data_IF_308530033771
#
_entry.id   IF_308530033771
#
_cell.length_a   1.000
_cell.length_b   1.000
_cell.length_c   1.000
_cell.angle_alpha   90.00
_cell.angle_beta   90.00
_cell.angle_gamma   90.00
#
_symmetry.space_group_name_H-M   'P 1'
#
loop_
_entity.id
_entity.type
_entity.pdbx_description
1 polymer ?
#
# COMPACT_ATOMS: atom_id res chain seq x y z
N UNK A 1 18.62 44.47 32.52
CA UNK A 1 18.93 43.66 33.22
C UNK A 1 19.50 43.01 32.40
N UNK A 2 20.81 42.39 31.84
CA UNK A 2 21.92 41.07 31.12
C UNK A 2 20.99 40.64 29.76
N UNK A 3 21.51 41.44 28.39
CA UNK A 3 22.74 41.06 28.01
C UNK A 3 23.68 39.80 27.56
N UNK A 4 24.06 39.60 26.27
CA UNK A 4 25.07 38.97 25.67
C UNK A 4 24.95 37.64 24.76
N UNK A 5 25.35 37.39 24.47
CA UNK A 5 26.53 37.60 22.91
C UNK A 5 26.27 36.93 22.03
N UNK A 6 26.81 37.21 20.69
CA UNK A 6 27.07 36.79 19.76
C UNK A 6 28.63 37.04 19.30
N UNK A 7 28.90 36.05 18.21
CA UNK A 7 30.03 36.28 17.13
C UNK A 7 31.05 34.95 17.12
N UNK A 8 30.94 33.96 16.20
CA UNK A 8 31.78 34.26 15.03
C UNK A 8 33.30 33.71 14.85
N UNK A 9 33.81 32.91 14.27
CA UNK A 9 34.00 32.43 13.24
C UNK A 9 35.68 31.21 12.69
N UNK A 10 35.20 30.04 12.13
CA UNK A 10 36.66 29.71 11.44
C UNK A 10 37.98 30.10 11.44
N UNK A 11 38.93 29.42 10.46
CA UNK A 11 39.03 27.72 9.80
C UNK A 11 40.52 27.52 9.94
N UNK A 12 40.20 25.49 9.72
CA UNK A 12 40.95 25.08 8.95
C UNK A 12 42.80 25.06 8.77
N UNK A 13 43.64 24.19 7.67
CA UNK A 13 44.03 22.84 8.03
C UNK A 13 45.75 22.75 7.97
N UNK A 14 45.86 21.10 8.35
CA UNK A 14 47.22 20.53 7.89
C UNK A 14 48.05 19.82 9.14
N UNK A 15 48.82 18.43 8.74
CA UNK A 15 49.47 17.74 8.41
C UNK A 15 50.15 16.74 8.34
N UNK A 16 50.69 15.78 7.51
CA UNK A 16 51.68 14.98 8.02
C UNK A 16 52.27 13.90 9.00
N UNK A 17 52.69 12.98 8.89
CA UNK A 17 53.76 11.57 9.26
C UNK A 17 53.64 10.40 8.70
N UNK A 18 54.37 9.52 8.46
CA UNK A 18 55.00 8.67 7.13
C UNK A 18 55.66 7.48 7.83
N UNK A 19 56.09 6.53 7.22
CA UNK A 19 56.82 5.22 7.28
C UNK A 19 56.98 4.32 8.03
N UNK A 20 57.57 3.09 7.33
CA UNK A 20 58.14 2.35 5.97
C UNK A 20 58.62 1.01 6.12
N UNK A 21 58.63 0.32 5.60
CA UNK A 21 59.39 -0.92 5.12
C UNK A 21 59.24 -1.92 4.47
N UNK A 22 59.90 -2.20 3.37
CA UNK A 22 60.28 -3.01 2.14
C UNK A 22 61.42 -3.94 2.39
N UNK A 23 61.66 -4.94 2.10
CA UNK A 23 62.75 -5.95 2.01
C UNK A 23 62.31 -8.03 2.06
N UNK A 24 62.79 -8.64 1.36
CA UNK A 24 63.15 -8.97 -0.02
C UNK A 24 63.44 -10.31 0.05
N UNK A 25 63.62 -10.73 -1.29
CA UNK A 25 63.94 -11.81 -2.02
C UNK A 25 65.34 -12.35 -1.78
N UNK A 26 65.32 -14.32 -2.02
CA UNK A 26 66.30 -14.75 -2.57
C UNK A 26 65.73 -16.47 -2.59
N UNK A 27 66.81 -16.78 -3.71
CA UNK A 27 66.59 -18.15 -4.39
C UNK A 27 67.81 -18.34 -3.97
N UNK A 28 67.77 -19.73 -4.67
CA UNK A 28 69.01 -20.86 -4.13
C UNK A 28 69.16 -22.50 -4.18
N UNK A 29 69.11 -23.15 -5.47
CA UNK A 29 69.94 -24.28 -5.86
C UNK A 29 69.90 -25.55 -4.92
N UNK A 30 69.76 -26.64 -5.96
CA UNK A 30 69.67 -27.89 -6.05
C UNK A 30 71.02 -28.54 -5.40
N UNK A 31 71.95 -29.52 -5.54
CA UNK A 31 71.62 -30.36 -6.04
C UNK A 31 71.85 -32.32 -6.17
N UNK A 32 71.81 -33.00 -7.08
CA UNK A 32 71.90 -34.14 -7.24
C UNK A 32 72.51 -35.24 -6.45
N UNK A 33 72.08 -36.26 -7.26
CA UNK A 33 72.46 -38.04 -6.72
C UNK A 33 71.86 -38.91 -7.75
N UNK A 34 72.46 -39.65 -8.48
CA UNK A 34 72.27 -40.40 -9.44
C UNK A 34 72.32 -42.09 -8.12
N UNK A 35 71.70 -42.86 -8.00
CA UNK A 35 71.72 -44.24 -9.16
C UNK A 35 70.98 -45.82 -8.42
N UNK A 36 70.91 -46.40 -9.33
CA UNK A 36 70.39 -48.02 -9.28
C UNK A 36 69.60 -48.82 -9.82
N UNK A 37 69.39 -49.38 -11.06
CA UNK A 37 68.67 -50.24 -11.41
C UNK A 37 68.72 -51.09 -10.45
N UNK A 38 67.32 -51.89 -10.32
CA UNK A 38 67.18 -53.35 -10.29
C UNK A 38 65.46 -53.84 -10.49
N UNK A 39 65.88 -54.88 -12.05
CA UNK A 39 64.24 -54.85 -12.03
C UNK A 39 63.61 -55.86 -11.32
N UNK A 40 62.10 -55.91 -10.93
CA UNK A 40 61.32 -56.93 -10.09
C UNK A 40 59.69 -56.61 -10.24
N UNK A 41 58.80 -57.39 -10.96
CA UNK A 41 57.64 -57.23 -11.10
C UNK A 41 57.18 -57.63 -9.94
N UNK A 42 55.83 -57.02 -9.39
CA UNK A 42 54.85 -57.58 -8.57
C UNK A 42 53.79 -56.48 -8.77
N UNK A 43 52.21 -56.74 -9.13
CA UNK A 43 51.06 -56.44 -8.56
C UNK A 43 50.56 -55.04 -9.05
N UNK A 44 49.19 -55.25 -9.87
CA UNK A 44 48.53 -53.23 -10.03
C UNK A 44 48.76 -53.11 -8.92
N UNK A 45 48.14 -51.28 -8.71
CA UNK A 45 47.83 -50.73 -7.23
C UNK A 45 46.27 -50.72 -7.19
N UNK A 46 45.77 -50.49 -5.60
CA UNK A 46 44.55 -50.41 -5.70
C UNK A 46 43.90 -49.40 -6.60
N UNK A 47 42.51 -50.13 -6.01
CA UNK A 47 41.23 -48.81 -7.14
C UNK A 47 41.44 -47.67 -6.11
N UNK A 48 42.00 -46.82 -6.52
CA UNK A 48 41.19 -45.17 -6.06
C UNK A 48 39.84 -45.26 -5.83
N UNK A 49 39.17 -44.57 -5.26
CA UNK A 49 37.75 -44.52 -4.41
C UNK A 49 37.41 -43.19 -5.49
N UNK A 50 36.49 -43.45 -6.35
CA UNK A 50 36.13 -42.47 -7.29
C UNK A 50 34.86 -41.62 -6.40
N UNK A 51 35.66 -40.17 -6.73
CA UNK A 51 35.40 -39.14 -6.15
C UNK A 51 34.62 -38.55 -6.89
N UNK A 52 33.26 -39.28 -6.00
CA UNK A 52 32.07 -38.52 -6.50
C UNK A 52 32.05 -36.62 -6.76
N UNK A 53 32.18 -36.37 -7.88
CA UNK A 53 32.12 -34.47 -8.13
C UNK A 53 30.60 -34.20 -7.64
N UNK A 54 30.61 -34.53 -6.08
CA UNK A 54 29.49 -33.22 -5.46
C UNK A 54 28.91 -32.27 -6.51
N UNK A 55 27.97 -32.37 -7.35
CA UNK A 55 27.85 -30.74 -7.97
C UNK A 55 27.67 -30.10 -7.05
N UNK A 56 28.30 -28.77 -7.28
CA UNK A 56 27.83 -27.78 -6.20
C UNK A 56 27.03 -27.19 -6.01
N UNK A 57 25.85 -27.53 -4.72
CA UNK A 57 24.57 -27.25 -4.16
C UNK A 57 24.16 -25.68 -4.83
N UNK A 58 23.88 -25.48 -6.09
CA UNK A 58 23.39 -24.08 -6.11
C UNK A 58 22.45 -23.55 -4.80
N UNK A 59 23.45 -22.78 -3.84
CA UNK A 59 22.95 -22.07 -3.23
C UNK A 59 21.65 -21.03 -3.94
N UNK A 60 20.28 -21.87 -3.10
CA UNK A 60 19.23 -21.41 -3.74
C UNK A 60 19.29 -19.81 -2.96
N UNK A 61 18.91 -18.37 -4.43
CA UNK A 61 19.11 -17.47 -3.84
C UNK A 61 17.80 -16.92 -3.02
N UNK A 62 17.82 -16.99 -2.27
CA UNK A 62 16.54 -16.20 -0.85
C UNK A 62 16.27 -15.21 -1.72
N UNK A 63 14.63 -15.82 -2.11
CA UNK A 63 13.45 -14.99 -2.73
C UNK A 63 13.41 -13.06 -1.08
N UNK A 64 13.17 -12.21 -2.44
CA UNK A 64 12.73 -10.72 -1.47
C UNK A 64 11.58 -11.45 -0.25
N UNK A 65 11.34 -10.76 0.81
CA UNK A 65 10.50 -10.44 1.41
C UNK A 65 9.48 -9.95 0.78
N UNK A 66 8.88 -9.43 0.16
CA UNK A 66 8.48 -8.81 -1.24
C UNK A 66 7.51 -10.43 -2.28
N UNK A 67 8.68 -10.71 -2.29
CA UNK A 67 8.44 -11.88 -3.25
C UNK A 67 7.64 -13.36 -1.98
N UNK A 68 8.39 -13.37 -1.37
CA UNK A 68 7.55 -13.94 0.00
C UNK A 68 6.67 -13.64 0.17
N UNK A 69 5.93 -12.28 0.76
CA UNK A 69 4.66 -12.13 1.19
C UNK A 69 3.69 -12.68 -0.31
N UNK A 70 4.15 -12.61 -1.52
CA UNK A 70 3.08 -12.76 -2.95
C UNK A 70 2.67 -14.33 -2.63
N UNK A 71 3.20 -14.89 -2.30
CA UNK A 71 2.53 -16.62 -1.73
C UNK A 71 1.69 -16.68 -1.06
N UNK A 72 1.37 -15.58 -0.11
CA UNK A 72 0.00 -15.62 1.20
C UNK A 72 -0.51 -14.43 1.18
N UNK A 73 -0.61 -13.50 0.65
CA UNK A 73 -1.11 -12.31 0.36
C UNK A 73 -0.92 -11.72 -1.15
N UNK A 74 -2.19 -11.00 -1.85
CA UNK A 74 -2.25 -10.23 -2.84
C UNK A 74 -1.77 -8.80 -2.48
N UNK A 75 -0.89 -8.24 -3.07
CA UNK A 75 0.01 -7.47 -3.04
C UNK A 75 -0.67 -6.45 -4.28
N UNK A 76 -1.31 -5.32 -3.47
CA UNK A 76 -1.76 -4.09 -4.16
C UNK A 76 -0.94 -2.83 -3.75
N UNK A 77 -0.82 -2.17 -5.10
CA UNK A 77 0.03 -0.74 -5.11
C UNK A 77 -0.87 0.31 -4.35
N UNK A 78 -0.46 1.27 -3.44
CA UNK A 78 -1.32 2.43 -3.07
C UNK A 78 -0.47 3.96 -3.80
N UNK A 79 -0.91 3.96 -4.64
CA UNK A 79 -0.08 5.11 -5.77
C UNK A 79 -1.24 5.59 -6.71
N UNK A 80 -1.30 6.82 -6.33
CA UNK A 80 -1.80 7.47 -8.01
C UNK A 80 -0.52 7.77 -9.19
N UNK A 81 0.69 7.38 -8.90
CA UNK A 81 1.71 7.28 -9.79
C UNK A 81 2.16 5.74 -10.51
N UNK A 82 1.38 5.82 -11.59
CA UNK A 82 1.59 4.53 -12.57
C UNK A 82 2.25 4.42 -13.22
N UNK A 83 3.46 5.72 -13.40
CA UNK A 83 4.69 5.08 -13.62
C UNK A 83 5.53 4.40 -12.93
N UNK A 84 5.22 4.33 -11.35
CA UNK A 84 6.03 3.33 -10.46
C UNK A 84 5.11 2.44 -10.39
N UNK A 85 4.16 2.16 -11.08
CA UNK A 85 3.21 1.08 -10.10
C UNK A 85 3.70 -0.68 -11.18
N UNK A 86 4.62 -0.57 -12.14
CA UNK A 86 4.71 -2.04 -13.10
C UNK A 86 6.14 -2.32 -11.99
N UNK A 87 7.09 -1.62 -11.67
CA UNK A 87 8.32 -2.36 -10.91
C UNK A 87 8.02 -3.21 -10.06
N UNK A 88 6.64 -3.15 -9.71
CA UNK A 88 6.52 -3.94 -8.31
C UNK A 88 5.36 -5.23 -8.46
N UNK A 89 5.06 -4.86 -9.84
CA UNK A 89 3.88 -6.44 -10.49
C UNK A 89 3.12 -6.16 -9.51
N UNK A 90 2.19 -5.18 -8.88
CA UNK A 90 0.72 -5.63 -7.97
C UNK A 90 -0.32 -6.33 -8.80
N UNK A 91 -1.08 -6.76 -8.20
CA UNK A 91 -2.42 -7.23 -8.70
C UNK A 91 -3.14 -6.30 -8.96
N UNK A 92 -3.95 -5.52 -7.87
CA UNK A 92 -4.62 -3.95 -7.72
C UNK A 92 -4.02 -3.07 -7.71
N UNK A 93 -4.75 -1.85 -7.75
CA UNK A 93 -4.18 -0.92 -7.06
C UNK A 93 -4.91 0.08 -6.97
N UNK A 94 -4.71 1.21 -5.45
CA UNK A 94 -5.85 2.21 -4.69
C UNK A 94 -5.09 3.18 -5.05
N UNK A 95 -6.21 3.96 -5.16
CA UNK A 95 -6.20 5.68 -5.60
C UNK A 95 -7.03 6.18 -4.17
N UNK A 96 -6.60 7.58 -4.01
CA UNK A 96 -7.54 8.45 -2.62
C UNK A 96 -7.27 9.63 -3.22
N UNK A 97 -8.14 10.66 -2.64
CA UNK A 97 -8.08 11.81 -3.37
C UNK A 97 -6.56 12.88 -2.76
N UNK A 98 -5.96 12.23 -1.90
CA UNK A 98 -4.67 12.78 -1.48
C UNK A 98 -3.42 12.60 -2.64
N UNK A 99 -3.60 11.00 -2.92
CA UNK A 99 -2.57 10.40 -3.70
C UNK A 99 -2.81 11.02 -5.32
N UNK A 100 -4.23 11.55 -5.46
CA UNK A 100 -4.34 12.09 -7.07
C UNK A 100 -3.97 13.47 -6.93
N UNK A 101 -3.99 13.91 -5.95
CA UNK A 101 -3.78 15.47 -5.80
C UNK A 101 -2.64 15.49 -6.11
N UNK A 102 -1.83 14.79 -5.39
CA UNK A 102 -0.19 14.49 -5.29
C UNK A 102 -0.05 14.39 -6.69
N UNK A 103 -0.01 13.24 -7.67
CA UNK A 103 -0.06 13.01 -8.72
C UNK A 103 -0.33 14.02 -9.85
N UNK A 104 -1.35 14.43 -9.74
CA UNK A 104 -2.05 15.71 -10.65
C UNK A 104 -0.84 17.08 -10.31
N UNK A 105 -0.46 17.24 -9.52
CA UNK A 105 1.00 18.31 -9.80
C UNK A 105 1.95 18.00 -10.14
N UNK A 106 2.58 16.34 -10.89
CA UNK A 106 3.88 16.11 -11.55
C UNK A 106 3.81 16.39 -12.88
N UNK A 107 4.57 17.08 -12.95
CA UNK A 107 4.99 17.24 -14.92
C UNK A 107 4.79 16.32 -15.36
N UNK A 108 4.86 14.59 -15.51
CA UNK A 108 4.37 13.69 -16.16
C UNK A 108 3.14 13.07 -16.05
N UNK A 109 2.17 14.04 -15.80
CA UNK A 109 0.95 13.83 -15.51
C UNK A 109 -0.08 15.00 -16.21
N UNK A 110 0.77 15.84 -16.46
CA UNK A 110 -0.19 17.40 -16.81
C UNK A 110 -1.14 17.03 -18.19
N UNK A 111 -0.55 16.13 -19.22
CA UNK A 111 -1.84 15.76 -20.42
C UNK A 111 -2.89 15.46 -19.77
N UNK A 112 -2.87 14.83 -18.75
CA UNK A 112 -4.56 13.51 -17.93
C UNK A 112 -5.25 15.31 -17.20
N UNK A 113 -4.18 16.28 -16.72
CA UNK A 113 -4.87 17.29 -16.34
C UNK A 113 -5.47 18.31 -17.54
N UNK A 114 -4.73 18.22 -18.56
CA UNK A 114 -5.36 18.99 -19.45
C UNK A 114 -6.93 18.50 -20.52
N UNK A 115 -6.77 16.99 -20.93
CA UNK A 115 -7.65 16.22 -20.66
C UNK A 115 -8.85 16.67 -20.19
N UNK A 116 -8.94 16.06 -18.88
CA UNK A 116 -10.02 16.27 -17.35
C UNK A 116 -10.42 17.65 -17.53
N UNK A 117 -9.54 18.77 -17.87
CA UNK A 117 -10.33 20.58 -18.24
C UNK A 117 -10.86 20.51 -19.16
N UNK A 118 -10.10 20.12 -20.40
CA UNK A 118 -11.17 19.80 -21.83
C UNK A 118 -12.67 19.19 -21.75
N UNK A 119 -12.36 18.22 -20.63
CA UNK A 119 -13.97 17.48 -20.73
C UNK A 119 -14.43 18.49 -20.02
N UNK A 120 -14.28 18.87 -18.54
CA UNK A 120 -15.50 19.74 -18.16
C UNK A 120 -16.10 20.64 -18.96
N UNK A 121 -15.03 21.37 -19.49
CA UNK A 121 -15.67 22.66 -19.98
C UNK A 121 -16.52 22.18 -21.74
N UNK A 122 -16.09 21.24 -22.52
CA UNK A 122 -17.28 20.72 -22.98
C UNK A 122 -18.23 20.59 -22.54
N UNK A 123 -18.50 20.07 -21.76
CA UNK A 123 -19.81 19.76 -20.88
C UNK A 123 -20.97 20.97 -20.80
N UNK A 124 -20.42 21.79 -20.50
CA UNK A 124 -20.92 23.65 -20.53
C UNK A 124 -21.08 23.47 -18.71
N UNK A 125 -22.33 24.28 -18.83
CA UNK A 125 -22.80 24.92 -17.62
C UNK A 125 -21.99 25.68 -16.49
N UNK A 126 -22.08 25.80 -15.20
CA UNK A 126 -21.41 26.84 -14.76
C UNK A 126 -20.15 26.35 -13.97
N UNK A 127 -19.47 27.55 -14.08
CA UNK A 127 -18.12 27.27 -13.44
C UNK A 127 -18.10 25.78 -12.45
N UNK A 128 -19.29 25.81 -11.55
CA UNK A 128 -19.04 24.56 -10.18
C UNK A 128 -19.11 22.80 -10.81
N UNK A 129 -20.02 23.46 -12.19
CA UNK A 129 -20.20 21.85 -12.54
C UNK A 129 -19.04 21.48 -13.76
N UNK A 130 -18.26 22.64 -14.79
CA UNK A 130 -17.52 22.38 -15.48
C UNK A 130 -16.14 21.59 -14.17
N UNK A 131 -15.75 22.21 -13.46
CA UNK A 131 -14.91 22.14 -12.32
C UNK A 131 -15.05 20.30 -11.43
N UNK A 132 -16.32 20.38 -11.32
CA UNK A 132 -16.90 19.01 -10.63
C UNK A 132 -16.62 17.80 -11.52
N UNK A 133 -17.30 18.14 -13.24
CA UNK A 133 -16.98 17.11 -14.30
C UNK A 133 -15.26 16.91 -14.29
N UNK A 134 -14.80 18.10 -14.56
CA UNK A 134 -13.19 18.14 -14.66
C UNK A 134 -12.69 17.20 -13.42
N UNK A 135 -12.96 17.30 -12.18
CA UNK A 135 -12.58 16.11 -11.03
C UNK A 135 -13.04 14.57 -11.34
N UNK A 136 -14.13 14.35 -11.39
CA UNK A 136 -14.82 12.87 -11.73
C UNK A 136 -14.20 12.88 -13.10
N UNK A 137 -13.65 13.63 -13.85
CA UNK A 137 -12.85 13.24 -15.14
C UNK A 137 -11.90 12.33 -14.86
N UNK A 138 -10.53 13.34 -14.38
CA UNK A 138 -9.42 13.11 -13.71
C UNK A 138 -9.12 11.76 -12.83
N UNK A 139 -9.81 11.72 -12.08
CA UNK A 139 -10.19 10.63 -11.36
C UNK A 139 -9.83 9.23 -11.75
N UNK A 140 -11.03 9.47 -13.20
CA UNK A 140 -11.17 8.55 -14.37
C UNK A 140 -10.06 7.77 -15.49
N UNK A 141 -9.52 9.35 -15.74
CA UNK A 141 -8.31 9.19 -16.23
C UNK A 141 -7.03 8.53 -15.64
N UNK A 142 -6.75 8.83 -14.56
CA UNK A 142 -5.63 8.35 -13.16
C UNK A 142 -6.29 7.02 -13.26
N UNK A 143 -7.26 6.59 -13.08
CA UNK A 143 -7.49 5.15 -12.95
C UNK A 143 -7.72 4.34 -14.69
N UNK A 144 -8.11 4.80 -15.52
CA UNK A 144 -7.72 4.26 -16.81
C UNK A 144 -6.03 3.98 -17.53
N UNK A 145 -5.44 4.69 -16.93
CA UNK A 145 -3.78 4.56 -16.91
C UNK A 145 -3.44 3.74 -16.12
N UNK A 146 -4.24 3.62 -14.64
CA UNK A 146 -3.28 2.33 -14.44
C UNK A 146 -4.18 0.84 -14.40
N UNK A 147 -5.03 0.72 -15.07
CA UNK A 147 -5.11 -0.21 -15.31
C UNK A 147 -4.55 -0.63 -16.77
N UNK A 148 -3.90 -0.03 -17.92
CA UNK A 148 -3.18 -0.73 -18.70
C UNK A 148 -2.14 -1.22 -17.84
N UNK A 149 -1.69 -1.37 -17.03
CA UNK A 149 -0.19 -1.86 -15.99
C UNK A 149 -0.51 -2.71 -14.97
N UNK A 150 -1.80 -2.70 -14.52
CA UNK A 150 -2.44 -4.14 -13.32
C UNK A 150 -3.15 -4.94 -14.47
N UNK A 151 -3.45 -6.58 -13.82
CA UNK A 151 -3.80 -7.15 -14.62
C UNK A 151 -5.34 -7.16 -13.43
N UNK A 152 -5.25 -6.89 -12.50
CA UNK A 152 -6.78 -6.56 -11.49
C UNK A 152 -7.43 -5.07 -11.87
N UNK A 153 -7.63 -5.17 -10.94
CA UNK A 153 -8.62 -3.71 -10.92
C UNK A 153 -8.16 -2.19 -9.73
N UNK A 154 -8.81 -1.45 -10.21
CA UNK A 154 -8.48 0.25 -9.44
C UNK A 154 -9.40 0.80 -8.70
N UNK A 155 -9.45 0.92 -7.40
CA UNK A 155 -9.73 1.63 -6.43
C UNK A 155 -10.16 2.97 -6.58
N UNK A 156 -11.39 3.53 -6.90
CA UNK A 156 -11.46 5.19 -7.38
C UNK A 156 -12.42 5.70 -6.26
N UNK A 157 -11.69 6.53 -5.48
CA UNK A 157 -12.39 7.33 -4.12
C UNK A 157 -13.42 8.44 -4.62
N UNK A 158 -15.28 7.81 -4.11
CA UNK A 158 -15.84 9.47 -4.02
C UNK A 158 -15.84 10.34 -3.40
N UNK A 159 -16.08 11.24 -3.70
CA UNK A 159 -15.80 12.77 -3.11
C UNK A 159 -16.03 12.44 -1.14
N UNK A 160 -15.18 12.33 -0.35
CA UNK A 160 -15.65 12.70 1.35
C UNK A 160 -16.51 13.30 1.20
N UNK A 161 -16.94 14.79 0.69
CA UNK A 161 -18.30 15.75 1.15
C UNK A 161 -19.31 15.17 1.12
N UNK A 162 -19.37 13.91 0.74
CA UNK A 162 -20.74 13.01 0.41
C UNK A 162 -20.45 11.77 1.33
N UNK A 163 -19.57 11.76 2.39
CA UNK A 163 -19.91 10.45 3.19
C UNK A 163 -20.60 10.69 4.32
N UNK A 164 -22.02 11.12 4.44
CA UNK A 164 -23.02 11.27 5.27
C UNK A 164 -24.28 11.50 4.45
N UNK A 165 -24.36 11.18 3.24
CA UNK A 165 -25.14 11.52 1.65
C UNK A 165 -25.42 10.25 1.23
N UNK A 166 -26.11 9.22 1.98
CA UNK A 166 -25.61 7.90 0.94
C UNK A 166 -26.32 7.65 -0.60
N UNK A 167 -27.44 8.74 -0.66
CA UNK A 167 -27.94 8.72 -2.11
C UNK A 167 -27.57 9.61 -3.17
N UNK A 168 -26.55 10.76 -2.32
CA UNK A 168 -25.42 11.38 -3.25
C UNK A 168 -23.89 10.10 -3.36
N UNK A 169 -23.51 9.46 -2.57
CA UNK A 169 -22.81 8.76 -2.60
C UNK A 169 -23.06 7.43 -3.85
N UNK A 170 -24.10 7.05 -3.96
CA UNK A 170 -24.47 5.88 -4.79
C UNK A 170 -24.96 6.88 -6.08
N UNK A 171 -25.27 8.09 -6.57
CA UNK A 171 -25.52 8.56 -7.81
C UNK A 171 -24.16 9.15 -8.49
N UNK A 172 -22.80 9.80 -7.12
CA UNK A 172 -21.59 9.91 -7.81
C UNK A 172 -20.43 8.12 -8.29
N UNK A 173 -21.06 7.35 -7.53
CA UNK A 173 -20.42 6.17 -7.76
C UNK A 173 -20.83 5.95 -8.89
N UNK A 174 -22.39 5.91 -9.01
CA UNK A 174 -22.86 5.60 -10.79
C UNK A 174 -22.00 6.68 -11.88
N UNK A 175 -21.76 7.72 -11.74
CA UNK A 175 -21.56 8.55 -12.58
C UNK A 175 -20.30 8.01 -13.01
N UNK A 176 -19.15 7.68 -11.99
CA UNK A 176 -17.81 7.47 -12.03
C UNK A 176 -17.76 6.17 -12.58
N UNK A 177 -18.80 5.69 -12.60
CA UNK A 177 -18.74 3.64 -13.47
C UNK A 177 -19.23 3.99 -15.32
N UNK A 178 -20.32 4.95 -15.31
CA UNK A 178 -20.41 5.81 -16.55
C UNK A 178 -19.13 6.20 -17.37
N UNK A 179 -18.30 6.93 -16.58
CA UNK A 179 -17.29 7.93 -17.06
C UNK A 179 -16.19 6.67 -17.57
N UNK A 180 -16.14 5.44 -16.55
CA UNK A 180 -15.36 4.27 -17.09
C UNK A 180 -15.76 3.41 -18.12
N UNK A 181 -17.05 3.80 -17.75
CA UNK A 181 -17.96 2.70 -19.38
C UNK A 181 -17.19 3.43 -20.63
N UNK A 182 -17.69 4.99 -20.35
CA UNK A 182 -17.31 5.81 -21.82
C UNK A 182 -15.41 5.43 -21.97
N UNK A 183 -14.89 5.38 -21.27
CA UNK A 183 -13.45 5.48 -21.36
C UNK A 183 -13.12 3.83 -22.18
N UNK A 184 -13.89 2.88 -22.32
CA UNK A 184 -13.89 1.42 -22.64
C UNK A 184 -13.84 0.76 -21.65
N UNK A 185 -13.92 0.93 -20.34
CA UNK A 185 -13.56 -0.30 -19.44
C UNK A 185 -14.82 -0.54 -18.47
N UNK A 186 -14.71 -1.71 -18.16
CA UNK A 186 -16.27 -2.10 -17.73
C UNK A 186 -15.88 -2.15 -16.06
N UNK A 187 -17.10 -2.17 -15.57
CA UNK A 187 -17.08 -1.84 -13.56
C UNK A 187 -16.33 -3.21 -13.25
N UNK A 188 -16.00 -4.27 -13.51
CA UNK A 188 -15.65 -5.42 -12.81
C UNK A 188 -14.30 -5.23 -12.67
N UNK A 189 -13.19 -3.79 -13.89
CA UNK A 189 -12.17 -3.75 -13.10
C UNK A 189 -12.29 -2.75 -11.95
N UNK A 190 -12.85 -2.26 -11.66
CA UNK A 190 -13.37 -0.87 -10.77
C UNK A 190 -13.89 -1.23 -9.22
N UNK A 191 -13.33 -0.88 -8.32
CA UNK A 191 -14.14 -0.48 -6.71
C UNK A 191 -14.11 0.76 -6.74
N UNK A 192 -15.49 1.05 -6.23
CA UNK A 192 -15.55 2.36 -6.10
C UNK A 192 -15.25 2.16 -4.49
N UNK A 193 -15.06 3.30 -4.06
CA UNK A 193 -14.11 3.65 -2.57
C UNK A 193 -14.87 4.42 -2.05
N UNK A 194 -15.16 3.93 -0.73
CA UNK A 194 -16.55 4.71 -0.08
C UNK A 194 -15.91 4.94 1.26
N UNK A 195 -16.05 6.36 2.00
CA UNK A 195 -16.02 6.27 3.43
C UNK A 195 -16.91 5.38 4.58
N UNK A 196 -16.65 4.73 5.09
CA UNK A 196 -16.77 3.72 5.77
C UNK A 196 -17.86 4.39 6.93
N UNK A 197 -18.53 5.43 7.00
CA UNK A 197 -19.52 5.35 7.84
C UNK A 197 -20.60 4.71 7.44
N UNK A 198 -21.96 5.23 8.50
CA UNK A 198 -23.31 4.18 8.36
C UNK A 198 -24.05 4.72 6.67
N UNK A 199 -23.79 5.45 6.33
CA UNK A 199 -24.49 6.53 5.05
C UNK A 199 -23.65 5.60 4.20
N UNK A 200 -22.15 5.61 3.85
CA UNK A 200 -21.43 5.21 2.88
C UNK A 200 -22.14 3.14 3.34
N UNK A 201 -21.70 2.27 4.00
CA UNK A 201 -21.63 1.13 4.21
C UNK A 201 -23.52 1.63 3.65
N UNK A 202 -24.54 1.48 4.00
CA UNK A 202 -25.53 1.55 3.30
C UNK A 202 -25.78 2.13 1.81
N UNK A 203 -25.14 2.58 1.42
CA UNK A 203 -24.63 3.24 -0.12
C UNK A 203 -24.09 2.17 -0.89
N UNK A 204 -22.81 1.56 -0.25
CA UNK A 204 -22.16 0.25 -0.53
C UNK A 204 -23.10 -1.14 -1.00
N UNK A 205 -24.03 -0.99 0.32
CA UNK A 205 -24.85 -2.33 0.13
C UNK A 205 -25.70 -2.15 -1.09
N UNK A 206 -26.01 -1.06 -1.68
CA UNK A 206 -27.03 -0.66 -2.35
C UNK A 206 -26.39 -1.05 -4.23
N UNK A 207 -25.52 -0.72 -3.98
CA UNK A 207 -24.16 -0.35 -5.12
C UNK A 207 -24.16 -1.47 -5.51
N UNK A 208 -23.94 -3.02 -4.52
CA UNK A 208 -23.34 -4.25 -4.51
C UNK A 208 -25.14 -4.97 -5.33
N UNK A 209 -25.49 -4.73 -4.25
CA UNK A 209 -26.97 -5.63 -4.51
C UNK A 209 -27.82 -5.26 -5.80
N UNK A 210 -27.86 -3.87 -5.89
CA UNK A 210 -28.95 -3.86 -7.25
C UNK A 210 -28.01 -3.13 -8.05
N UNK A 211 -27.22 -2.67 -8.49
CA UNK A 211 -26.75 -2.15 -9.45
C UNK A 211 -25.16 -3.10 -9.88
N UNK A 212 -25.15 -4.12 -8.98
CA UNK A 212 -23.42 -4.80 -9.07
C UNK A 212 -22.19 -4.11 -9.19
N UNK A 213 -22.21 -2.84 -8.71
CA UNK A 213 -21.13 -2.23 -8.35
C UNK A 213 -20.07 -2.27 -7.51
N UNK A 214 -19.07 -2.96 -7.44
CA UNK A 214 -18.38 -3.38 -6.92
C UNK A 214 -17.55 -2.00 -5.44
N UNK A 215 -17.64 -2.27 -4.45
CA UNK A 215 -17.10 -1.34 -3.63
C UNK A 215 -15.90 -1.77 -2.53
N UNK A 216 -14.84 -0.61 -2.57
CA UNK A 216 -13.91 -0.25 -0.92
C UNK A 216 -14.37 0.02 -0.40
N UNK A 217 -14.81 -0.35 0.83
CA UNK A 217 -15.16 0.12 2.05
C UNK A 217 -13.70 0.51 2.76
N UNK A 218 -13.52 2.07 2.71
CA UNK A 218 -12.06 2.65 3.45
C UNK A 218 -12.58 3.40 4.91
N UNK A 219 -11.77 3.93 4.92
CA UNK A 219 -11.51 4.94 6.63
C UNK A 219 -12.50 4.36 7.71
N UNK A 220 -11.70 2.71 7.29
CA UNK A 220 -12.28 1.30 8.50
C UNK A 220 -11.26 1.33 9.56
N UNK A 221 -11.68 1.65 10.79
CA UNK A 221 -10.60 1.61 12.28
C UNK A 221 -11.02 0.88 13.45
N UNK A 222 -13.11 0.80 13.32
CA UNK A 222 -13.31 -0.13 14.17
C UNK A 222 -14.25 -1.33 14.11
N UNK A 223 -14.11 -2.12 15.21
CA UNK A 223 -14.96 -3.65 14.71
C UNK A 223 -16.19 -3.31 14.02
N UNK A 224 -17.25 -1.99 15.10
CA UNK A 224 -18.27 -2.25 14.61
C UNK A 224 -18.43 -1.74 12.55
N UNK A 225 -17.56 -1.24 12.43
CA UNK A 225 -17.39 -1.01 10.91
C UNK A 225 -16.94 -2.62 10.30
N UNK A 226 -16.75 -2.81 10.52
CA UNK A 226 -16.01 -4.44 9.87
C UNK A 226 -16.79 -5.38 9.78
N UNK A 227 -17.95 -5.01 11.01
CA UNK A 227 -18.95 -6.02 10.75
C UNK A 227 -20.16 -5.68 10.19
N UNK A 228 -20.75 -4.16 10.14
CA UNK A 228 -21.55 -3.57 9.46
C UNK A 228 -21.12 -3.59 7.99
N UNK A 229 -20.37 -3.57 7.45
CA UNK A 229 -19.50 -4.12 6.03
C UNK A 229 -19.74 -5.71 5.38
N UNK A 230 -19.39 -6.19 6.57
CA UNK A 230 -19.72 -7.52 5.96
C UNK A 230 -21.34 -8.18 5.76
N UNK A 231 -21.79 -7.61 7.05
CA UNK A 231 -23.23 -7.95 6.59
C UNK A 231 -24.39 -6.85 5.50
N UNK A 232 -23.37 -5.91 5.39
CA UNK A 232 -23.45 -5.25 3.87
C UNK A 232 -23.02 -6.12 3.12
N UNK A 233 -22.77 -6.85 2.68
CA UNK A 233 -22.13 -7.66 1.58
C UNK A 233 -21.11 -7.01 0.63
N UNK A 234 -20.14 -5.88 1.70
CA UNK A 234 -19.45 -5.64 0.34
C UNK A 234 -17.98 -6.10 -0.37
N UNK A 235 -17.76 -5.90 -1.48
CA UNK A 235 -16.94 -6.67 -1.61
C UNK A 235 -15.38 -6.86 -1.06
N UNK A 236 -14.98 -5.37 -1.08
CA UNK A 236 -13.42 -5.23 -0.03
C UNK A 236 -13.72 -4.59 1.22
N UNK A 237 -12.93 -4.69 2.41
CA UNK A 237 -12.74 -3.89 3.03
C UNK A 237 -11.57 -3.44 3.29
N UNK A 238 -10.88 -1.94 3.50
CA UNK A 238 -9.71 -1.54 3.72
C UNK A 238 -9.45 -1.47 4.95
N UNK A 239 -9.61 -1.61 5.70
CA UNK A 239 -9.04 -1.22 7.35
C UNK A 239 -7.38 -1.13 7.57
N UNK A 240 -7.89 0.84 8.28
CA UNK A 240 -5.87 0.73 8.24
C UNK A 240 -5.54 0.67 9.76
N UNK A 241 -4.30 0.55 9.70
CA UNK A 241 -3.11 0.13 10.16
C UNK A 241 -2.51 1.30 10.78
N UNK A 242 -1.43 1.82 9.88
CA UNK A 242 -0.85 2.74 10.83
C UNK A 242 -1.88 4.10 11.07
N UNK A 243 -2.94 4.56 11.22
CA UNK A 243 -3.30 5.41 11.47
C UNK A 243 -3.67 4.96 12.75
N UNK A 244 -3.74 3.82 13.03
CA UNK A 244 -4.18 3.61 14.45
C UNK A 244 -3.23 3.67 15.12
N UNK A 245 -1.72 3.11 14.69
CA UNK A 245 -0.71 3.30 15.64
C UNK A 245 -0.53 5.52 15.36
N UNK A 246 -0.56 5.88 14.82
CA UNK A 246 -0.24 6.89 15.35
C UNK A 246 -1.52 7.41 16.23
N UNK A 247 -2.32 7.01 16.60
CA UNK A 247 -3.70 7.64 16.93
C UNK A 247 -2.99 7.48 18.77
N UNK A 248 -1.99 6.16 19.23
CA UNK A 248 -2.16 5.38 20.17
C UNK A 248 -1.21 5.69 20.44
N UNK A 249 0.29 6.37 19.46
CA UNK A 249 1.55 7.02 20.03
C UNK A 249 1.08 8.37 20.44
N UNK A 250 0.36 9.08 19.58
CA UNK A 250 -0.21 10.30 20.14
C UNK A 250 -1.24 10.26 21.49
N UNK A 251 -1.72 9.87 21.74
CA UNK A 251 -3.01 9.67 22.80
C UNK A 251 -2.28 8.53 24.39
N UNK A 252 -1.25 7.98 24.00
CA UNK A 252 -0.93 6.33 24.88
C UNK A 252 0.41 6.68 25.73
N UNK A 253 0.60 6.50 26.87
CA UNK A 253 1.78 6.42 27.77
C UNK A 253 3.29 5.95 26.35
N UNK A 254 2.21 4.58 25.56
CA UNK A 254 3.34 3.62 24.98
C UNK A 254 3.82 4.24 23.39
N UNK A 255 5.21 4.44 23.16
CA UNK A 255 5.10 5.57 21.52
C UNK A 255 5.69 3.97 20.70
N UNK A 256 6.16 3.05 21.38
CA UNK A 256 7.04 2.59 20.46
C UNK A 256 6.33 0.81 20.19
N UNK A 257 6.03 0.20 19.39
CA UNK A 257 5.20 -1.05 19.13
C UNK A 257 6.03 -2.17 18.69
N UNK A 258 6.22 -2.79 19.02
CA UNK A 258 6.83 -4.51 18.36
C UNK A 258 5.59 -4.66 17.35
N UNK A 259 5.65 -5.38 16.46
CA UNK A 259 4.77 -5.76 15.38
C UNK A 259 3.54 -6.33 15.49
N UNK A 260 4.09 -7.28 16.42
CA UNK A 260 2.46 -8.12 16.84
C UNK A 260 1.69 -7.23 18.16
N UNK A 261 2.70 -6.17 18.78
CA UNK A 261 1.70 -5.42 19.77
C UNK A 261 1.10 -4.08 19.21
N UNK A 262 1.52 -4.10 18.21
CA UNK A 262 0.47 -2.83 17.07
C UNK A 262 -0.66 -3.02 16.94
N UNK A 263 -1.27 -1.82 17.76
CA UNK A 263 -3.02 -1.69 17.81
C UNK A 263 -3.25 -1.74 16.10
N UNK A 264 -2.83 -1.32 15.34
CA UNK A 264 -3.13 -1.68 13.51
C UNK A 264 -3.56 -2.76 13.30
N UNK A 265 -2.11 -3.46 13.88
CA UNK A 265 -2.10 -4.95 13.05
C UNK A 265 -3.02 -5.97 14.02
N UNK A 266 -3.15 -5.73 15.32
CA UNK A 266 -4.39 -6.31 16.09
C UNK A 266 -6.14 -6.20 15.64
N UNK A 267 -6.09 -4.62 15.15
CA UNK A 267 -6.80 -4.74 14.89
C UNK A 267 -7.83 -5.35 13.30
N UNK A 268 -6.87 -5.47 12.38
CA UNK A 268 -6.93 -6.44 11.15
C UNK A 268 -6.99 -7.50 11.56
N UNK A 269 -6.22 -8.52 12.33
CA UNK A 269 -6.05 -9.60 12.94
C UNK A 269 -7.33 -9.98 13.32
N UNK A 270 -8.35 -9.45 14.13
CA UNK A 270 -9.31 -9.14 14.80
C UNK A 270 -10.38 -9.21 13.76
N UNK A 271 -9.82 -8.40 12.42
CA UNK A 271 -11.25 -8.17 11.90
C UNK A 271 -11.26 -9.51 10.69
N UNK A 272 -9.79 -9.32 10.32
CA UNK A 272 -9.86 -10.77 9.43
C UNK A 272 -10.12 -12.63 10.20
N UNK A 273 -10.13 -12.62 11.42
CA UNK A 273 -10.21 -14.08 12.31
C UNK A 273 -11.74 -13.65 12.29
N UNK A 274 -12.32 -12.72 12.29
CA UNK A 274 -13.71 -12.75 12.66
C UNK A 274 -14.55 -13.06 11.19
N UNK A 275 -14.00 -12.31 9.86
CA UNK A 275 -14.71 -12.43 8.83
C UNK A 275 -14.47 -13.71 8.12
N UNK A 276 -13.12 -14.79 8.38
CA UNK A 276 -12.93 -16.07 8.07
C UNK A 276 -13.59 -16.86 8.42
N UNK A 277 -13.90 -16.86 10.40
CA UNK A 277 -14.38 -17.86 11.15
C UNK A 277 -16.24 -17.96 10.82
N UNK A 278 -16.71 -16.90 10.50
CA UNK A 278 -18.03 -16.37 10.29
C UNK A 278 -18.42 -16.87 8.42
N UNK A 279 -17.16 -17.42 8.00
CA UNK A 279 -17.39 -17.44 6.26
C UNK A 279 -18.11 -16.10 5.37
N UNK A 280 -17.84 -14.89 5.85
CA UNK A 280 -17.59 -13.60 5.15
C UNK A 280 -17.04 -13.93 3.82
N UNK A 281 -17.75 -13.35 2.55
CA UNK A 281 -16.81 -13.48 1.71
C UNK A 281 -15.94 -11.96 1.12
N UNK A 282 -16.54 -10.83 1.67
CA UNK A 282 -16.08 -9.33 1.81
C UNK A 282 -14.28 -9.93 2.03
N UNK A 283 -13.41 -9.04 1.24
CA UNK A 283 -12.27 -9.15 1.05
C UNK A 283 -11.63 -7.94 2.20
N UNK A 284 -10.64 -8.57 3.13
CA UNK A 284 -10.29 -7.94 3.96
C UNK A 284 -8.74 -7.04 3.01
N UNK A 285 -8.69 -6.61 3.19
CA UNK A 285 -7.72 -5.15 2.67
C UNK A 285 -6.83 -4.38 3.12
N UNK A 286 -6.04 -5.26 3.74
CA UNK A 286 -4.80 -4.19 5.57
C UNK A 286 -4.39 -2.84 4.48
N UNK A 287 -4.56 -1.51 4.84
CA UNK A 287 -3.90 -0.43 4.45
C UNK A 287 -3.27 0.47 5.44
N UNK A 288 -3.13 1.60 4.72
CA UNK A 288 -2.23 2.60 5.85
C UNK A 288 -0.76 2.10 6.13
N UNK A 289 0.11 1.73 5.98
CA UNK A 289 1.50 0.94 6.68
C UNK A 289 2.43 2.53 6.69
N UNK A 290 2.57 2.46 8.14
CA UNK A 290 4.20 3.17 8.69
C UNK A 290 5.53 2.45 8.50
N UNK A 291 5.43 1.28 8.50
CA UNK A 291 6.88 0.45 8.35
C UNK A 291 6.96 -1.02 7.91
N UNK A 292 7.53 -1.60 7.56
CA UNK A 292 7.69 -3.18 6.77
C UNK A 292 7.20 -4.07 7.77
N UNK A 293 7.33 -3.97 9.30
CA UNK A 293 7.10 -4.66 10.80
C UNK A 293 5.79 -4.87 10.76
N UNK A 294 4.31 -4.02 10.42
CA UNK A 294 3.39 -4.03 10.27
C UNK A 294 2.68 -4.98 9.03
N UNK A 295 3.19 -4.97 7.67
CA UNK A 295 3.33 -5.89 6.97
C UNK A 295 3.64 -6.94 6.90
N UNK A 296 4.61 -7.18 7.67
CA UNK A 296 4.87 -8.68 7.76
C UNK A 296 3.96 -9.21 8.77
N UNK A 297 3.89 -8.46 10.00
CA UNK A 297 3.08 -8.99 11.22
C UNK A 297 1.26 -9.19 10.31
N UNK A 298 1.22 -8.98 9.38
CA UNK A 298 0.00 -9.41 8.91
C UNK A 298 -0.51 -10.37 7.48
N UNK A 299 0.92 -10.97 6.94
CA UNK A 299 1.19 -12.23 6.66
C UNK A 299 0.32 -13.02 6.36
N UNK A 300 -0.70 -13.02 5.20
CA UNK A 300 -1.56 -14.32 4.69
C UNK A 300 -2.81 -13.54 5.03
N UNK A 301 -3.22 -11.82 5.23
CA UNK A 301 -4.43 -11.36 4.90
C UNK A 301 -4.27 -11.41 3.79
N UNK A 302 -5.61 -11.23 3.15
CA UNK A 302 -6.38 -11.59 1.49
C UNK A 302 -5.51 -10.37 0.82
N UNK A 303 -5.55 -9.50 1.23
CA UNK A 303 -4.67 -8.30 0.24
C UNK A 303 -4.15 -6.95 1.74
N UNK A 304 -3.05 -6.79 0.74
CA UNK A 304 -2.13 -5.72 1.67
C UNK A 304 -2.24 -4.46 0.44
N UNK A 305 -2.23 -3.56 0.60
CA UNK A 305 -2.17 -2.21 -0.32
C UNK A 305 -1.27 -1.32 0.49
N UNK A 306 0.11 -1.34 -0.63
CA UNK A 306 1.38 -0.78 0.43
C UNK A 306 2.61 0.20 -1.16
N UNK A 307 2.96 1.40 0.13
CA UNK A 307 3.21 2.39 -0.86
C UNK A 307 4.29 2.04 -1.35
N UNK A 308 4.53 2.75 -2.59
CA UNK A 308 5.54 2.37 -3.25
C UNK A 308 7.26 2.10 -2.92
N UNK A 309 7.36 2.91 -1.64
CA UNK A 309 8.06 3.13 -0.45
C UNK A 309 8.66 2.10 0.21
N UNK A 310 7.56 1.51 0.68
CA UNK A 310 7.46 -0.11 1.52
C UNK A 310 7.09 -0.77 0.60
N UNK A 311 7.12 -1.04 -0.50
CA UNK A 311 7.30 -2.27 -1.46
C UNK A 311 8.97 -2.12 -1.87
N UNK A 312 9.44 -0.79 -2.22
CA UNK A 312 11.01 -1.15 -2.50
C UNK A 312 11.76 -1.53 -1.24
N UNK A 313 10.94 -1.39 0.27
CA UNK A 313 11.98 -1.42 1.21
C UNK A 313 11.65 -3.18 1.45
N UNK A 314 10.68 -3.45 0.99
CA UNK A 314 10.45 -5.08 1.05
C UNK A 314 10.94 -6.04 0.04
N UNK A 315 11.23 -4.95 -1.33
CA UNK A 315 12.47 -5.61 -2.44
C UNK A 315 13.52 -6.04 -2.45
N UNK A 316 14.32 -5.12 -1.71
CA UNK A 316 15.36 -5.07 -0.90
C UNK A 316 16.05 -5.77 0.48
N UNK A 317 15.07 -6.58 1.13
CA UNK A 317 14.94 -7.28 2.03
C UNK A 317 15.10 -8.80 1.93
N UNK A 318 16.12 -9.37 3.06
CA UNK A 318 16.25 -10.66 2.66
C UNK A 318 16.46 -11.27 3.74
N UNK A 319 14.82 -11.59 4.72
CA UNK A 319 14.69 -12.58 5.66
C UNK A 319 13.52 -13.60 5.42
N UNK A 320 13.51 -14.68 6.48
CA UNK A 320 12.06 -15.47 6.15
C UNK A 320 11.29 -14.89 6.64
N UNK A 321 9.87 -15.15 5.76
CA UNK A 321 8.51 -14.58 6.20
C UNK A 321 8.19 -15.84 6.28
N UNK A 322 6.83 -15.73 7.78
CA UNK A 322 6.39 -16.72 8.43
C UNK A 322 4.76 -16.21 8.19
N UNK A 323 3.72 -16.92 7.82
CA UNK A 323 2.65 -15.81 7.59
C UNK A 323 2.26 -16.33 9.28
N UNK A 324 1.13 -14.89 9.21
CA UNK A 324 0.53 -14.99 10.60
C UNK A 324 -0.63 -15.16 10.81
N UNK A 325 -1.60 -14.73 9.39
CA UNK A 325 -2.91 -15.27 9.29
C UNK A 325 -3.18 -16.26 8.28
N UNK A 326 -3.93 -16.95 9.00
CA UNK A 326 -4.77 -18.11 8.23
C UNK A 326 -6.25 -18.09 8.46
N UNK A 327 -6.75 -18.80 7.17
CA UNK A 327 -8.34 -19.27 7.30
C UNK A 327 -8.41 -20.46 8.45
N UNK A 328 -6.96 -21.44 9.12
CA UNK A 328 -7.71 -22.90 9.87
C UNK A 328 -7.69 -21.83 11.27
N UNK A 329 -6.64 -21.08 11.32
CA UNK A 329 -6.12 -20.32 12.92
C UNK A 329 -7.86 -19.37 13.25
N UNK A 330 -8.14 -19.01 12.55
CA UNK A 330 -9.39 -17.88 12.38
C UNK A 330 -10.69 -18.78 12.76
N UNK A 331 -10.79 -19.82 11.95
CA UNK A 331 -11.88 -20.80 12.25
C UNK A 331 -11.88 -20.85 13.60
N UNK A 332 -10.59 -21.67 14.02
CA UNK A 332 -10.57 -21.60 15.67
C UNK A 332 -10.64 -20.86 17.07
N UNK A 333 -10.66 -19.30 16.55
CA UNK A 333 -10.69 -18.20 17.74
C UNK A 333 -11.83 -18.33 18.13
N UNK A 334 -12.06 -18.11 19.54
CA UNK A 334 -13.25 -17.79 20.32
C UNK A 334 -13.92 -16.72 20.10
N UNK A 335 -14.63 -16.07 19.25
CA UNK A 335 -15.14 -14.96 18.63
C UNK A 335 -16.77 -15.13 17.92
N UNK A 336 -17.57 -14.49 18.90
CA UNK A 336 -18.92 -14.56 19.01
C UNK A 336 -19.87 -13.84 17.69
N UNK A 337 -20.39 -14.26 16.54
CA UNK A 337 -20.86 -13.48 15.47
C UNK A 337 -22.12 -12.59 16.56
N UNK A 338 -22.08 -11.48 15.94
CA UNK A 338 -23.05 -10.18 16.44
C UNK A 338 -23.86 -9.73 15.05
N UNK A 339 -24.46 -9.28 15.25
CA UNK A 339 -25.62 -8.23 14.12
C UNK A 339 -25.80 -6.66 14.66
N UNK A 340 -25.39 -5.75 13.77
CA UNK A 340 -25.67 -4.65 14.18
C UNK A 340 -26.74 -3.48 12.63
N UNK A 341 -27.68 -3.27 13.92
CA UNK A 341 -28.58 -2.38 13.00
C UNK A 341 -27.95 -0.70 13.35
N UNK A 342 -28.56 -0.05 12.97
CA UNK A 342 -28.42 1.78 13.07
C UNK A 342 -27.42 2.14 14.19
N UNK A 343 -28.64 1.46 14.99
CA UNK A 343 -28.59 2.57 16.69
C UNK A 343 -27.28 1.44 17.29
N UNK A 344 -26.98 -0.23 17.32
CA UNK A 344 -25.96 -1.02 17.87
C UNK A 344 -24.51 -0.02 17.25
N UNK A 345 -24.78 -0.24 15.79
CA UNK A 345 -23.43 0.35 14.63
C UNK A 345 -23.19 1.68 15.41
N UNK A 346 -24.18 2.63 15.76
CA UNK A 346 -23.97 3.99 16.07
C UNK A 346 -23.15 3.89 17.59
N UNK A 347 -23.91 3.45 18.22
CA UNK A 347 -23.45 2.85 19.99
C UNK A 347 -22.06 2.88 19.92
N UNK A 348 -21.69 1.00 19.31
CA UNK A 348 -20.38 0.07 19.30
C UNK A 348 -19.20 0.79 18.52
N UNK A 349 -20.14 1.63 17.56
CA UNK A 349 -18.65 2.67 16.57
C UNK A 349 -18.39 4.06 17.79
N UNK A 350 -19.09 4.79 18.41
CA UNK A 350 -19.09 6.27 19.34
C UNK A 350 -18.34 4.88 20.27
N UNK A 351 -18.04 3.87 21.35
CA UNK A 351 -17.25 3.10 22.05
C UNK A 351 -15.98 3.04 22.04
N UNK A 352 -15.44 3.61 20.52
CA UNK A 352 -14.01 3.28 20.31
C UNK A 352 -13.95 5.20 19.65
N UNK A 353 -13.12 5.49 20.89
CA UNK A 353 -13.01 6.65 20.45
C UNK A 353 -12.14 7.05 19.31
N UNK A 354 -10.91 6.25 19.58
CA UNK A 354 -9.83 6.29 18.53
C UNK A 354 -10.41 6.02 16.91
N UNK A 355 -11.51 5.20 17.05
CA UNK A 355 -12.16 5.20 15.63
C UNK A 355 -13.10 5.98 14.88
N UNK A 356 -13.88 6.64 16.15
CA UNK A 356 -14.79 8.27 16.05
C UNK A 356 -13.73 9.44 15.60
N UNK A 357 -12.27 9.83 16.11
CA UNK A 357 -11.57 10.75 15.69
C UNK A 357 -11.30 10.70 14.38
N UNK A 358 -10.63 9.18 14.35
CA UNK A 358 -9.97 8.66 12.92
C UNK A 358 -10.75 8.70 11.50
N UNK A 359 -11.71 8.42 11.65
CA UNK A 359 -12.92 8.10 10.71
C UNK A 359 -12.93 9.74 9.99
N UNK A 360 -14.04 10.51 11.28
CA UNK A 360 -14.02 11.92 11.32
C UNK A 360 -12.50 12.88 10.44
N UNK A 361 -11.76 12.83 11.61
CA UNK A 361 -10.37 13.16 10.45
C UNK A 361 -10.02 12.90 8.73
N UNK A 362 -10.24 11.92 9.02
CA UNK A 362 -9.82 11.06 7.51
C UNK A 362 -10.71 11.66 6.72
N UNK A 363 -12.22 11.87 6.66
CA UNK A 363 -13.07 12.45 5.92
C UNK A 363 -12.61 14.04 5.53
N UNK A 364 -12.80 14.48 6.86
CA UNK A 364 -11.74 16.13 6.81
C UNK A 364 -10.58 16.54 5.65
N UNK A 365 -9.65 15.01 5.54
CA UNK A 365 -8.45 15.46 5.30
C UNK A 365 -8.75 15.18 3.56
N UNK A 366 -9.84 14.34 2.91
CA UNK A 366 -9.60 14.00 1.74
C UNK A 366 -10.67 14.71 1.65
N UNK A 367 -11.64 15.48 1.95
CA UNK A 367 -12.40 16.82 1.33
C UNK A 367 -11.48 18.01 1.32
N UNK A 368 -10.34 18.16 1.98
CA UNK A 368 -9.29 19.49 2.17
C UNK A 368 -8.55 18.89 0.37
N UNK A 369 -8.21 17.53 0.35
CA UNK A 369 -7.51 17.41 -0.80
C UNK A 369 -8.23 17.63 -2.02
N UNK A 370 -9.53 17.42 -1.66
CA UNK A 370 -10.55 16.77 -3.01
C UNK A 370 -10.66 19.05 -3.18
N UNK A 371 -10.72 20.01 -2.90
CA UNK A 371 -10.59 21.35 -2.77
C UNK A 371 -9.81 21.90 -2.92
N UNK A 372 -8.14 21.32 -2.50
CA UNK A 372 -7.36 22.14 -3.32
C UNK A 372 -7.38 21.52 -4.81
N UNK A 373 -7.50 20.50 -5.23
CA UNK A 373 -7.36 19.71 -6.51
C UNK A 373 -8.75 20.77 -6.96
N UNK A 374 -9.78 21.06 -6.59
CA UNK A 374 -10.63 21.99 -7.37
C UNK A 374 -9.98 22.93 -7.75
N UNK A 375 -9.47 23.66 -6.43
CA UNK A 375 -8.73 24.95 -6.88
C UNK A 375 -7.75 25.30 -8.25
N UNK A 376 -6.95 24.23 -8.19
CA UNK A 376 -6.28 23.64 -8.97
C UNK A 376 -6.48 23.45 -10.45
N UNK A 377 -7.30 22.90 -10.74
CA UNK A 377 -8.42 22.79 -11.85
C UNK A 377 -8.86 23.93 -12.04
N UNK A 378 -9.55 24.88 -11.40
CA UNK A 378 -10.27 26.09 -11.51
C UNK A 378 -9.50 27.30 -11.91
N UNK A 379 -7.86 26.91 -11.17
CA UNK A 379 -6.80 28.14 -11.91
C UNK A 379 -6.62 27.73 -13.06
N UNK A 380 -6.44 26.36 -13.58
CA UNK A 380 -6.27 26.30 -15.23
C UNK A 380 -6.97 26.22 -16.10
N UNK A 381 -8.38 26.13 -15.51
CA UNK A 381 -9.60 26.18 -16.43
C UNK A 381 -10.07 27.42 -16.75
N UNK A 382 -9.79 28.55 -15.70
CA UNK A 382 -10.13 30.38 -15.73
C UNK A 382 -9.46 31.61 -15.27
N UNK A 383 -7.99 31.39 -15.19
CA UNK A 383 -7.03 31.85 -14.93
C UNK A 383 -6.51 32.30 -16.01
N UNK A 384 -6.82 31.91 -17.30
CA UNK A 384 -6.14 32.39 -18.41
C UNK A 384 -6.52 33.55 -18.90
N UNK A 385 -7.30 34.69 -18.64
CA UNK A 385 -8.05 35.72 -18.78
C UNK A 385 -7.59 37.08 -18.42
N UNK A 386 -6.33 36.67 -17.74
CA UNK A 386 -5.48 38.25 -17.34
C UNK A 386 -4.40 38.30 -17.72
N UNK A 387 -4.21 37.75 -18.74
CA UNK A 387 -2.72 38.09 -19.77
C UNK A 387 -2.28 38.09 -21.26
N UNK A 388 -3.53 38.19 -21.76
CA UNK A 388 -3.21 38.85 -23.23
C UNK A 388 -4.10 40.19 -23.53
#
# INVERSE_FOLDING_TARGET
MGLAAGRRCAPSPRAAGASEGRAGARAGRLPSGQAGFLIGGANPPPRTPWIMSVSPVKRQKMESVLDQLKHHTTVVADTGDFNAIDEYKPLDATTNPSLILAAAQMPAYQELVDDAVAYGKKLGGSEEEQIKNACDKLFVLFGAEILKRIPGRVSTEVDARLSFDKEGMIQRARRLIDLYKEAGIGKDRILIKLSSTWEGIQAGKVLEAEYGIHCNMTLLFSFAQAVACAEAGVTLISPFVGRILDWYVANGDKKTYEPSEDPGVKSVTKIYNYYKKFGYKTIVMGASFRNTGEIKALTGCDYLTISPKLLAELSKEYVKLTPTLSVKEAQACELQKIHLDEKAFRWHHNEDQMAVEKLSDGIRKFAADAIKLERMLKERMFSAENGK
#
